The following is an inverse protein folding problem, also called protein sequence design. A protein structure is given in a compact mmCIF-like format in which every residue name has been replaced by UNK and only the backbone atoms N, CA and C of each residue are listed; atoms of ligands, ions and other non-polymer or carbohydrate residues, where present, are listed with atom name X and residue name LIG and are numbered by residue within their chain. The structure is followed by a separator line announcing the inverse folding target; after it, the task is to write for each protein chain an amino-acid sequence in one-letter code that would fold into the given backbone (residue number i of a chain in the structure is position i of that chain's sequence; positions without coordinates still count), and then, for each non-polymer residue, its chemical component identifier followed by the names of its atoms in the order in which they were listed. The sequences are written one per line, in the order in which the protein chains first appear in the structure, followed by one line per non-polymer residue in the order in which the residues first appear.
data_IF_970864548654
#
_entry.id   IF_970864548654
#
_cell.length_a   1.000
_cell.length_b   1.000
_cell.length_c   1.000
_cell.angle_alpha   90.00
_cell.angle_beta   90.00
_cell.angle_gamma   90.00
#
_symmetry.space_group_name_H-M   'P 1'
#
loop_
_entity.id
_entity.type
_entity.pdbx_description
1 polymer ?
#
# COMPACT_ATOMS: atom_id res chain seq x y z
N UNK A 1 -26.93 -7.35 7.09
CA UNK A 1 -26.21 -6.53 6.06
C UNK A 1 -25.02 -6.54 6.06
N UNK A 2 -24.23 -6.86 5.20
CA UNK A 2 -22.80 -7.20 5.31
C UNK A 2 -22.21 -5.65 4.69
N UNK A 3 -21.96 -4.83 5.78
CA UNK A 3 -21.34 -3.86 5.43
C UNK A 3 -20.34 -3.44 4.30
N UNK A 4 -20.40 -2.37 3.12
CA UNK A 4 -19.34 -2.79 2.21
C UNK A 4 -19.19 -1.49 2.39
N UNK A 5 -17.76 -1.39 2.14
CA UNK A 5 -16.73 -0.64 1.91
C UNK A 5 -16.54 -0.23 0.38
N UNK A 6 -16.30 1.06 -0.08
CA UNK A 6 -15.77 1.34 -1.50
C UNK A 6 -14.36 2.27 -1.69
N UNK A 7 -14.16 2.69 -1.81
CA UNK A 7 -13.37 4.04 -2.15
C UNK A 7 -13.29 4.36 -4.23
N UNK A 8 -13.32 5.95 -3.85
CA UNK A 8 -13.58 6.04 -5.61
C UNK A 8 -13.04 7.51 -5.73
N UNK A 9 -12.76 7.52 -6.72
CA UNK A 9 -12.13 9.03 -7.69
C UNK A 9 -13.47 9.97 -8.07
N UNK A 10 -13.06 11.42 -7.32
CA UNK A 10 -13.79 12.41 -7.50
C UNK A 10 -13.24 13.52 -8.01
N UNK A 11 -13.17 13.67 -9.11
CA UNK A 11 -12.19 15.17 -9.10
C UNK A 11 -10.53 14.67 -9.18
N UNK A 12 -10.22 15.70 -8.11
CA UNK A 12 -8.33 15.04 -7.66
C UNK A 12 -8.84 14.36 -6.10
N UNK A 13 -9.61 14.08 -5.64
CA UNK A 13 -10.16 13.03 -4.32
C UNK A 13 -10.40 11.61 -4.39
N UNK A 14 -9.52 11.46 -3.04
CA UNK A 14 -10.24 9.82 -3.38
C UNK A 14 -11.26 9.70 -1.95
N UNK A 15 -12.13 9.48 -2.21
CA UNK A 15 -13.57 9.56 -1.66
C UNK A 15 -13.83 8.42 -0.78
N UNK A 16 -13.94 7.72 0.39
CA UNK A 16 -14.21 6.92 1.23
C UNK A 16 -15.67 6.42 1.55
N UNK A 17 -16.34 5.63 1.20
CA UNK A 17 -17.48 4.99 1.66
C UNK A 17 -17.98 4.20 2.45
N UNK A 18 -18.62 3.86 3.24
CA UNK A 18 -18.97 3.00 3.83
C UNK A 18 -20.60 2.47 3.74
N UNK A 19 -20.86 1.00 3.21
CA UNK A 19 -22.36 1.41 2.87
C UNK A 19 -22.50 3.00 1.68
N UNK A 20 -23.77 3.69 2.00
CA UNK A 20 -24.31 5.05 0.61
C UNK A 20 -23.14 6.18 1.81
N UNK A 21 -23.04 5.82 2.89
CA UNK A 21 -22.64 7.06 3.36
C UNK A 21 -20.70 7.44 3.26
N UNK A 22 -20.52 8.31 2.28
CA UNK A 22 -18.81 9.14 2.56
C UNK A 22 -18.78 9.09 3.93
N UNK A 23 -17.61 8.74 4.72
CA UNK A 23 -16.70 8.51 5.88
C UNK A 23 -15.52 9.36 5.94
N UNK A 24 -14.73 9.42 4.80
CA UNK A 24 -13.50 10.29 4.60
C UNK A 24 -13.76 10.63 3.09
N UNK A 25 -12.56 11.78 2.95
CA UNK A 25 -12.67 12.11 2.30
C UNK A 25 -10.80 12.64 1.84
N UNK A 26 -10.03 12.08 0.83
CA UNK A 26 -8.25 12.19 0.64
C UNK A 26 -8.34 13.05 -0.47
N UNK A 27 -7.92 14.83 -0.28
CA UNK A 27 -6.89 15.11 -1.55
C UNK A 27 -5.95 14.40 -2.43
N UNK A 28 -5.69 13.78 -3.41
CA UNK A 28 -4.73 13.21 -3.68
C UNK A 28 -3.12 13.75 -3.97
N UNK A 29 -3.44 14.85 -4.84
CA UNK A 29 -2.13 15.56 -4.59
C UNK A 29 -1.62 16.11 -2.94
N UNK A 30 -2.29 15.46 -2.23
CA UNK A 30 -1.45 15.92 -0.66
C UNK A 30 -1.10 14.92 -0.20
N UNK A 31 -1.33 13.69 -1.21
CA UNK A 31 -0.29 12.43 -0.45
C UNK A 31 0.60 12.15 -0.66
N UNK A 32 1.43 12.12 0.88
CA UNK A 32 3.07 12.33 0.77
C UNK A 32 3.85 10.72 0.29
N UNK A 33 2.92 9.58 1.31
CA UNK A 33 3.38 8.15 0.91
C UNK A 33 2.11 7.43 0.63
N UNK A 34 2.28 6.45 0.02
CA UNK A 34 1.38 5.29 0.13
C UNK A 34 2.14 4.06 0.23
N UNK A 35 2.12 3.53 1.51
CA UNK A 35 2.79 2.14 1.75
C UNK A 35 1.67 0.85 1.36
N UNK A 36 2.23 -0.10 0.95
CA UNK A 36 1.46 -0.99 0.43
C UNK A 36 2.13 -1.96 1.03
N UNK A 37 1.01 -3.22 1.75
CA UNK A 37 1.49 -4.15 2.87
C UNK A 37 0.59 -5.27 2.12
N UNK A 38 1.94 -6.00 1.87
CA UNK A 38 1.69 -7.67 0.62
C UNK A 38 2.35 -8.70 1.72
N UNK A 39 1.61 -9.61 1.71
CA UNK A 39 1.72 -11.24 1.59
C UNK A 39 2.69 -11.51 0.60
N UNK A 40 3.82 -12.55 1.19
CA UNK A 40 4.83 -13.55 0.33
C UNK A 40 5.06 -12.56 -0.70
N UNK A 41 5.96 -12.45 -2.34
CA UNK A 41 6.35 -11.96 -2.79
C UNK A 41 5.57 -10.68 -3.40
N UNK A 42 4.77 -10.39 -2.92
CA UNK A 42 3.43 -8.95 -3.45
C UNK A 42 3.37 -9.21 -4.92
N UNK A 43 3.27 -10.13 -5.15
CA UNK A 43 3.50 -10.37 -7.04
C UNK A 43 2.60 -10.14 -7.70
N UNK A 44 1.26 -10.67 -6.82
CA UNK A 44 -0.21 -10.41 -7.29
C UNK A 44 -1.25 -9.18 -6.01
N UNK A 45 -2.25 -8.84 -7.00
CA UNK A 45 -3.20 -8.01 -6.82
C UNK A 45 -3.62 -8.35 -5.31
N UNK A 46 -3.96 -9.91 -5.32
CA UNK A 46 -4.40 -10.58 -3.91
C UNK A 46 -3.09 -10.77 -2.80
N UNK A 47 -2.43 -10.33 -2.67
CA UNK A 47 -1.53 -10.73 -1.62
C UNK A 47 -1.54 -9.26 -0.91
N UNK A 48 -1.90 -8.51 -1.60
CA UNK A 48 -2.22 -7.00 -0.81
C UNK A 48 -3.16 -6.96 0.57
N UNK A 49 -2.46 -6.81 1.81
CA UNK A 49 -3.52 -6.90 3.21
C UNK A 49 -3.95 -5.71 3.50
N UNK A 50 -2.92 -4.29 3.29
CA UNK A 50 -3.83 -3.12 3.57
C UNK A 50 -2.37 -2.13 2.87
N UNK A 51 -3.15 -0.89 2.69
CA UNK A 51 -2.34 0.07 2.39
C UNK A 51 -2.41 1.46 3.88
N UNK A 52 -1.00 1.69 3.74
CA UNK A 52 -1.10 2.98 4.23
C UNK A 52 -0.98 4.17 4.08
N UNK A 53 -2.00 5.21 4.10
CA UNK A 53 -1.36 6.20 3.22
C UNK A 53 -1.21 7.64 4.58
N UNK A 54 -0.16 8.16 3.96
CA UNK A 54 0.15 9.35 5.05
C UNK A 54 0.11 10.97 3.91
N UNK A 55 -1.04 11.33 4.81
CA UNK A 55 -1.74 13.10 4.31
C UNK A 55 -1.11 13.82 5.36
N UNK A 56 -0.41 14.65 5.09
CA UNK A 56 0.19 15.48 6.50
C UNK A 56 0.22 15.09 7.90
N UNK A 57 -0.31 15.40 8.97
CA UNK A 57 -0.40 15.10 10.25
C UNK A 57 -1.26 13.69 9.93
N UNK A 58 -2.13 13.96 9.43
CA UNK A 58 -3.04 12.24 9.44
C UNK A 58 -2.09 11.05 8.45
N UNK A 59 -2.32 9.97 9.67
CA UNK A 59 -2.33 8.55 8.55
C UNK A 59 -3.32 8.05 8.53
N UNK A 60 -3.49 7.06 7.47
CA UNK A 60 -4.95 6.67 7.14
C UNK A 60 -4.28 4.98 6.57
N UNK A 61 -5.42 4.25 7.69
CA UNK A 61 -5.23 2.61 7.06
C UNK A 61 -6.61 1.79 6.34
N UNK A 62 -6.10 1.76 5.00
CA UNK A 62 -6.94 0.98 4.02
C UNK A 62 -6.78 -0.65 4.29
N UNK A 63 -7.84 -1.38 4.87
CA UNK A 63 -8.10 -2.51 4.46
C UNK A 63 -7.94 -2.85 3.14
N UNK A 64 -7.43 -4.17 2.64
CA UNK A 64 -7.96 -4.60 1.36
C UNK A 64 -9.36 -4.47 0.69
N UNK A 65 -10.28 -4.65 1.76
CA UNK A 65 -11.86 -4.64 0.98
C UNK A 65 -12.22 -2.97 0.60
N UNK A 66 -11.26 -2.22 0.97
CA UNK A 66 -11.61 -0.90 1.08
C UNK A 66 -11.51 -0.46 -0.80
N UNK A 67 -10.72 -1.40 -1.30
CA UNK A 67 -10.43 -1.19 -2.93
C UNK A 67 -9.63 -0.10 -2.91
N UNK A 68 -8.66 0.74 -2.10
CA UNK A 68 -7.81 1.89 -2.18
C UNK A 68 -7.02 1.29 -3.10
N UNK A 69 -6.04 -0.06 -2.67
CA UNK A 69 -4.99 -0.62 -3.45
C UNK A 69 -5.40 -0.68 -5.60
N UNK A 70 -6.65 -1.05 -5.33
CA UNK A 70 -6.80 -0.71 -6.48
C UNK A 70 -7.03 0.04 -7.38
N UNK A 71 -7.26 1.56 -6.36
CA UNK A 71 -6.86 3.15 -7.16
C UNK A 71 -5.67 3.10 -7.51
N UNK A 72 -4.69 3.01 -6.12
CA UNK A 72 -3.37 3.49 -6.72
C UNK A 72 -2.68 2.12 -7.81
N UNK A 73 -3.11 1.08 -8.32
CA UNK A 73 -2.55 0.13 -9.16
C UNK A 73 -2.82 0.12 -10.58
N UNK A 74 -4.65 0.51 -10.57
CA UNK A 74 -5.45 -0.06 -11.76
C UNK A 74 -5.81 1.32 -12.72
N UNK A 75 -5.83 2.73 -11.62
CA UNK A 75 -6.61 3.54 -12.22
C UNK A 75 -5.47 5.07 -12.14
N UNK A 76 -5.71 6.04 -12.74
CA UNK A 76 -4.63 6.93 -12.78
C UNK A 76 -3.25 6.86 -12.65
N UNK A 77 -2.53 6.00 -13.44
CA UNK A 77 -1.53 5.19 -13.55
C UNK A 77 -0.25 6.12 -13.73
N UNK A 78 -0.67 7.44 -14.58
CA UNK A 78 0.45 9.04 -14.70
C UNK A 78 0.61 9.09 -13.57
N UNK A 79 -0.44 9.96 -12.99
CA UNK A 79 -0.59 10.35 -11.57
C UNK A 79 0.25 9.72 -10.79
N UNK A 80 -0.02 8.71 -10.15
CA UNK A 80 0.52 7.78 -9.00
C UNK A 80 2.80 7.51 -9.96
N UNK A 81 2.80 7.87 -10.92
CA UNK A 81 3.99 7.57 -11.93
C UNK A 81 5.03 8.67 -10.98
N UNK A 82 3.99 10.06 -11.76
CA UNK A 82 4.54 11.24 -11.58
C UNK A 82 4.90 11.47 -10.00
N UNK A 83 3.99 11.32 -9.03
CA UNK A 83 4.00 11.12 -7.79
C UNK A 83 4.82 10.86 -7.21
N UNK A 84 5.43 9.08 -7.60
CA UNK A 84 6.41 8.91 -7.09
C UNK A 84 6.50 8.63 -5.78
N UNK A 85 5.22 8.20 -5.35
CA UNK A 85 5.09 8.07 -3.68
C UNK A 85 4.25 6.89 -3.29
N UNK A 86 4.69 5.69 -4.23
CA UNK A 86 4.03 4.61 -3.81
C UNK A 86 5.61 3.17 -3.30
N UNK A 87 5.11 3.06 -2.03
CA UNK A 87 6.26 2.11 -1.42
C UNK A 87 5.89 0.22 -1.07
N UNK A 88 6.51 0.00 -1.02
CA UNK A 88 6.17 -1.48 -0.72
C UNK A 88 6.40 -2.30 0.60
N UNK A 89 6.05 -2.86 1.22
CA UNK A 89 6.69 -3.72 2.46
C UNK A 89 5.76 -4.89 2.79
N UNK A 90 6.73 -5.81 3.10
CA UNK A 90 6.35 -7.65 3.49
C UNK A 90 5.58 -7.39 4.82
N UNK A 91 4.37 -7.89 5.04
CA UNK A 91 3.02 -7.73 6.09
C UNK A 91 4.28 -8.34 7.40
N UNK A 92 5.36 -9.68 7.06
CA UNK A 92 6.04 -10.36 8.41
C UNK A 92 7.03 -8.80 8.75
N UNK A 93 7.31 -8.22 7.62
CA UNK A 93 8.33 -6.95 8.69
C UNK A 93 7.27 -5.82 8.99
N UNK A 94 6.39 -5.85 8.88
CA UNK A 94 5.69 -4.62 9.06
C UNK A 94 4.59 -4.61 9.67
N UNK A 95 4.57 -5.54 10.74
CA UNK A 95 3.38 -4.89 11.68
C UNK A 95 3.11 -3.81 12.26
N UNK A 96 1.61 -4.03 11.95
CA UNK A 96 0.84 -2.62 13.04
C UNK A 96 1.16 -2.62 14.25
N UNK A 97 0.54 -2.03 15.01
CA UNK A 97 0.05 -2.26 16.57
C UNK A 97 -0.79 -2.76 16.67
N UNK A 98 -0.95 -4.22 17.72
CA UNK A 98 -1.86 -4.96 18.37
C UNK A 98 -3.44 -4.23 18.73
N UNK A 99 -3.19 -3.24 18.61
CA UNK A 99 -4.88 -2.64 19.21
C UNK A 99 -5.79 -2.60 17.37
N UNK A 100 -4.43 -2.08 16.45
CA UNK A 100 -4.74 -1.50 15.24
C UNK A 100 -5.04 -2.90 14.57
N UNK A 101 -4.72 -4.11 14.83
CA UNK A 101 -4.60 -5.64 14.29
C UNK A 101 -6.16 -5.99 14.69
N UNK A 102 -7.36 -5.79 15.54
CA UNK A 102 -8.20 -6.51 15.99
C UNK A 102 -9.65 -6.49 14.89
N UNK A 103 -9.91 -7.00 14.60
CA UNK A 103 -11.18 -6.70 14.20
C UNK A 103 -12.46 -7.63 15.51
N UNK A 104 -13.23 -7.27 15.33
CA UNK A 104 -14.12 -7.47 16.20
C UNK A 104 -14.39 -9.34 16.40
N UNK A 105 -13.81 -10.44 15.64
CA UNK A 105 -13.55 -11.44 15.57
C UNK A 105 -12.38 -12.61 16.78
N UNK A 106 -12.95 -13.05 17.53
CA UNK A 106 -12.73 -13.60 18.52
C UNK A 106 -11.04 -15.01 18.44
N UNK A 107 -11.23 -15.04 17.35
CA UNK A 107 -9.92 -16.35 16.96
C UNK A 107 -9.47 -16.31 15.72
N UNK A 108 -8.93 -14.70 15.63
CA UNK A 108 -7.63 -15.05 14.42
C UNK A 108 -7.35 -13.21 14.75
N UNK A 109 -5.83 -13.33 14.34
CA UNK A 109 -5.36 -11.64 14.11
C UNK A 109 -5.88 -11.44 12.56
N UNK A 110 -6.95 -10.33 12.85
CA UNK A 110 -8.15 -10.41 11.65
C UNK A 110 -6.99 -8.86 10.79
N UNK A 111 -7.68 -8.84 9.85
CA UNK A 111 -7.15 -7.38 8.89
C UNK A 111 -7.04 -6.88 10.09
N UNK A 112 -6.53 -5.10 9.52
CA UNK A 112 -6.99 -3.91 9.93
C UNK A 112 -8.28 -3.52 9.69
N UNK A 113 -8.86 -2.39 10.32
CA UNK A 113 -10.50 -2.01 10.03
C UNK A 113 -9.74 -0.52 9.58
N UNK A 114 -10.61 0.14 8.38
CA UNK A 114 -10.42 1.31 8.01
C UNK A 114 -10.36 2.51 9.34
N UNK A 115 -9.21 2.74 9.11
CA UNK A 115 -8.70 4.59 10.55
C UNK A 115 -7.70 5.43 9.96
N UNK A 116 -7.98 6.45 10.17
CA UNK A 116 -7.90 7.94 10.06
C UNK A 116 -7.17 7.82 11.81
N UNK A 117 -5.75 8.31 12.31
CA UNK A 117 -5.05 8.41 13.04
C UNK A 117 -3.85 9.36 12.76
N UNK A 118 -3.40 10.24 13.92
CA UNK A 118 -2.65 11.33 14.23
C UNK A 118 -1.40 10.61 13.80
N UNK A 119 -0.38 10.98 12.54
CA UNK A 119 0.60 10.24 12.09
C UNK A 119 1.88 9.86 13.27
N UNK A 120 1.50 11.01 14.43
CA UNK A 120 3.09 10.67 15.42
C UNK A 120 2.31 9.31 16.18
N UNK A 121 1.15 8.59 16.37
CA UNK A 121 0.93 7.37 16.85
C UNK A 121 1.47 6.52 16.06
N UNK A 122 2.42 6.51 14.79
CA UNK A 122 2.88 5.45 13.78
C UNK A 122 4.02 5.73 13.33
N UNK A 123 4.50 7.46 13.13
CA UNK A 123 5.42 7.48 12.50
C UNK A 123 7.24 6.44 12.95
N UNK A 124 6.87 6.46 14.36
CA UNK A 124 7.94 5.55 14.74
C UNK A 124 8.35 4.06 14.52
N UNK A 125 6.65 3.82 14.44
CA UNK A 125 6.94 2.58 14.03
C UNK A 125 7.17 2.04 12.68
N UNK A 126 6.48 2.94 11.56
CA UNK A 126 6.50 3.01 10.17
C UNK A 126 7.95 3.13 9.96
N UNK A 127 9.06 4.01 10.64
CA UNK A 127 10.07 4.51 10.12
C UNK A 127 11.27 3.34 10.51
N UNK A 128 10.95 2.55 11.18
CA UNK A 128 11.51 0.79 10.73
C UNK A 128 10.93 0.36 10.10
N UNK A 129 10.05 0.26 8.89
CA UNK A 129 9.69 -0.60 7.76
C UNK A 129 10.79 -0.43 6.76
N UNK A 130 11.14 -2.36 6.12
CA UNK A 130 12.21 -1.76 5.33
C UNK A 130 11.36 -1.29 3.83
N UNK A 131 10.86 -0.44 3.62
CA UNK A 131 10.28 0.19 2.59
C UNK A 131 11.46 -0.34 1.46
N UNK A 132 10.34 -0.68 0.46
CA UNK A 132 10.91 -0.78 -1.37
C UNK A 132 10.33 0.28 -2.04
N UNK A 133 10.84 1.21 -2.87
CA UNK A 133 10.46 2.47 -3.73
C UNK A 133 10.84 2.93 -3.45
N UNK A 134 10.62 4.30 -4.18
CA UNK A 134 9.31 4.49 -4.85
C UNK A 134 9.11 3.76 -6.15
N UNK A 135 7.59 2.92 -6.30
CA UNK A 135 7.67 2.43 -7.52
C UNK A 135 6.04 1.57 -7.54
N UNK A 136 5.65 2.17 -9.19
CA UNK A 136 3.85 1.96 -9.34
C UNK A 136 4.29 0.39 -9.30
N UNK A 137 3.10 -0.38 -9.19
CA UNK A 137 2.59 -1.77 -9.69
C UNK A 137 3.45 -2.22 -10.93
N UNK A 138 3.06 -1.64 -11.88
CA UNK A 138 3.55 -1.64 -13.38
C UNK A 138 5.02 -2.11 -13.36
N UNK A 139 5.85 -0.70 -12.68
CA UNK A 139 7.39 -0.26 -12.71
C UNK A 139 7.72 -2.17 -11.92
N UNK A 140 7.10 -2.47 -11.03
CA UNK A 140 7.60 -3.35 -10.06
C UNK A 140 7.32 -4.63 -11.22
N UNK A 141 6.35 -5.21 -11.92
CA UNK A 141 6.01 -5.95 -12.89
C UNK A 141 7.33 -6.09 -13.94
N UNK A 142 7.51 -4.70 -14.39
CA UNK A 142 8.99 -4.97 -15.12
C UNK A 142 10.18 -5.20 -14.64
N UNK A 143 9.97 -5.07 -13.30
CA UNK A 143 11.64 -4.65 -12.98
C UNK A 143 11.81 -6.44 -12.14
N UNK A 144 10.64 -7.14 -12.60
CA UNK A 144 10.33 -8.50 -11.99
C UNK A 144 11.19 -9.25 -13.29
N UNK A 145 10.27 -8.72 -14.49
CA UNK A 145 10.45 -9.79 -15.53
C UNK A 145 12.42 -9.48 -16.48
N UNK A 146 12.69 -8.30 -15.76
CA UNK A 146 14.38 -7.84 -16.56
C UNK A 146 14.76 -8.96 -15.01
N UNK A 147 14.94 -8.94 -14.18
CA UNK A 147 15.50 -9.96 -13.13
C UNK A 147 15.21 -11.46 -13.32
N UNK A 148 14.21 -11.78 -14.00
CA UNK A 148 13.91 -13.16 -14.36
C UNK A 148 14.65 -13.75 -15.85
N UNK A 149 15.14 -12.55 -16.60
CA UNK A 149 15.67 -13.02 -17.67
C UNK A 149 17.23 -14.47 -17.41
N UNK A 150 16.76 -15.30 -17.71
CA UNK A 150 17.95 -15.85 -18.10
C UNK A 150 18.83 -16.08 -18.64
N UNK A 151 20.39 -16.22 -18.60
CA UNK A 151 21.21 -15.54 -19.08
C UNK A 151 21.79 -14.01 -18.61
N UNK A 152 21.31 -13.32 -17.82
CA UNK A 152 22.32 -11.86 -17.25
C UNK A 152 23.97 -12.25 -17.50
N UNK A 153 24.77 -11.27 -18.64
CA UNK A 153 26.00 -11.34 -18.87
C UNK A 153 26.66 -11.45 -17.46
N UNK A 154 27.34 -12.83 -17.24
CA UNK A 154 28.63 -12.74 -16.50
C UNK A 154 29.20 -11.71 -16.20
N UNK A 155 29.54 -10.90 -15.35
CA UNK A 155 30.62 -9.54 -15.22
C UNK A 155 31.63 -10.36 -15.40
N UNK A 156 32.16 -10.08 -16.80
CA UNK A 156 33.94 -10.22 -17.64
C UNK A 156 34.78 -10.08 -16.82
N UNK A 157 34.65 -8.92 -15.51
CA UNK A 157 35.37 -8.32 -14.66
C UNK A 157 36.48 -9.62 -13.69
N UNK A 158 35.54 -10.80 -13.56
CA UNK A 158 36.07 -11.25 -12.63
C UNK A 158 37.47 -12.81 -12.73
N UNK A 159 37.36 -12.99 -14.09
CA UNK A 159 38.51 -13.95 -15.08
C UNK A 159 39.67 -13.53 -15.02
N UNK A 160 39.80 -12.11 -15.04
CA UNK A 160 41.61 -12.26 -15.10
C UNK A 160 42.15 -11.47 -13.58
N UNK A 161 42.84 -12.72 -12.70
CA UNK A 161 43.48 -13.05 -11.97
C UNK A 161 44.56 -14.15 -12.44
#
# INVERSE_FOLDING_TARGET
MNTTWRTVWQGQDIVVYRDDGEVDRLHAPDIERVLLVHRGSGDSPSDLIHAVVELGPDLLVFPADTGFAGRVHFERQAFWAEQGCVYWVNEARAPLPLPMRRSRWLLGFGAPAFMRVARAELDTVIARWPLQGPQTWEQRKWRRIERARPFAPVDSTRLRA
#
